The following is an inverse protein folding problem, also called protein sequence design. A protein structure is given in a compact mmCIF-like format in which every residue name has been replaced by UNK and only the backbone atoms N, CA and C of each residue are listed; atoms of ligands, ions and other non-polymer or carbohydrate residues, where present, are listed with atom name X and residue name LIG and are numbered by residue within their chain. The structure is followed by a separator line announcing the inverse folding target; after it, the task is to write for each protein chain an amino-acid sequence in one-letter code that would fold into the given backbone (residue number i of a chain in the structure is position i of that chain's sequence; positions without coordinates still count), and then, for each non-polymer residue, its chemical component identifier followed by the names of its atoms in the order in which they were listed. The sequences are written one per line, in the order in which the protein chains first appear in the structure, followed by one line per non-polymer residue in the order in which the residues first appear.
data_IF_451310449391
#
_entry.id   IF_451310449391
#
_cell.length_a   1.000
_cell.length_b   1.000
_cell.length_c   1.000
_cell.angle_alpha   90.00
_cell.angle_beta   90.00
_cell.angle_gamma   90.00
#
_symmetry.space_group_name_H-M   'P 1'
#
loop_
_entity.id
_entity.type
_entity.pdbx_description
1 polymer ?
#
# COMPACT_ATOMS: atom_id res chain seq x y z
N UNK A 1 10.30 -7.93 9.84
CA UNK A 1 9.83 -8.24 8.64
C UNK A 1 8.96 -7.05 8.16
N UNK A 2 9.05 -6.93 6.64
CA UNK A 2 7.51 -6.24 6.09
C UNK A 2 7.63 -6.91 4.86
N UNK A 3 5.87 -7.05 4.20
CA UNK A 3 6.17 -7.26 2.98
C UNK A 3 5.17 -5.86 2.09
N UNK A 4 5.58 -5.91 0.62
CA UNK A 4 5.31 -4.70 0.26
C UNK A 4 4.82 -5.35 -1.14
N UNK A 5 3.71 -5.10 -1.54
CA UNK A 5 3.16 -5.55 -2.95
C UNK A 5 2.08 -4.61 -3.10
N UNK A 6 1.59 -4.28 -4.47
CA UNK A 6 0.34 -3.40 -5.23
C UNK A 6 -0.91 -4.12 -5.60
N UNK A 7 -1.63 -4.11 -5.80
CA UNK A 7 -3.18 -4.31 -6.47
C UNK A 7 -3.81 -2.81 -7.15
N UNK A 8 -4.10 -3.57 -8.49
CA UNK A 8 -4.47 -2.97 -9.32
C UNK A 8 -6.31 -3.02 -8.93
N UNK A 9 -7.21 -1.82 -8.77
CA UNK A 9 -9.14 -2.05 -8.60
C UNK A 9 -9.10 -1.02 -9.86
N UNK A 10 -10.10 -1.79 -10.39
CA UNK A 10 -10.73 -1.14 -11.60
C UNK A 10 -12.15 -0.38 -10.78
N UNK A 11 -12.44 1.14 -11.63
CA UNK A 11 -13.24 1.81 -10.95
C UNK A 11 -14.57 1.67 -11.69
N UNK A 12 -15.86 1.60 -10.76
CA UNK A 12 -16.82 1.69 -11.49
C UNK A 12 -17.16 3.00 -12.30
N UNK A 13 -18.05 2.47 -13.06
CA UNK A 13 -18.35 3.64 -14.28
C UNK A 13 -19.36 4.79 -13.76
N UNK A 14 -19.73 4.63 -12.44
CA UNK A 14 -20.39 5.83 -11.87
C UNK A 14 -19.33 6.56 -11.01
N UNK A 15 -18.03 6.08 -10.72
CA UNK A 15 -17.00 6.75 -10.40
C UNK A 15 -16.29 7.61 -11.14
N UNK A 16 -16.10 7.36 -12.45
CA UNK A 16 -15.54 7.83 -13.61
C UNK A 16 -15.85 9.02 -13.54
N UNK A 17 -16.97 10.22 -13.51
CA UNK A 17 -17.63 11.23 -13.56
C UNK A 17 -17.21 12.05 -14.80
N UNK A 18 -17.85 13.14 -15.11
CA UNK A 18 -17.73 13.32 -16.18
C UNK A 18 -16.10 14.05 -16.51
N UNK A 19 -15.84 14.22 -18.38
CA UNK A 19 -14.41 14.70 -18.26
C UNK A 19 -14.05 15.90 -18.22
N UNK A 20 -12.83 16.36 -16.91
CA UNK A 20 -12.87 18.08 -17.05
C UNK A 20 -12.12 18.25 -17.90
N UNK A 21 -12.07 20.22 -18.11
CA UNK A 21 -11.33 20.62 -18.37
C UNK A 21 -10.03 21.09 -17.88
N UNK A 22 -8.82 20.69 -18.42
CA UNK A 22 -7.45 20.83 -17.64
C UNK A 22 -7.63 22.22 -16.64
N UNK A 23 -7.41 21.94 -15.32
CA UNK A 23 -7.34 23.06 -14.16
C UNK A 23 -7.79 22.31 -12.79
N UNK A 24 -7.23 21.92 -12.20
CA UNK A 24 -7.26 21.68 -10.37
C UNK A 24 -6.60 21.96 -9.52
N UNK A 25 -7.01 22.95 -8.80
CA UNK A 25 -6.06 23.60 -7.64
C UNK A 25 -5.52 23.03 -6.89
N UNK A 26 -4.58 23.46 -6.59
CA UNK A 26 -3.25 23.08 -5.89
C UNK A 26 -3.21 23.75 -3.99
N UNK A 27 -3.25 22.86 -2.90
CA UNK A 27 -2.99 23.28 -1.72
C UNK A 27 -2.06 22.61 -1.19
N UNK A 28 -1.10 23.39 -0.41
CA UNK A 28 0.28 23.20 0.14
C UNK A 28 0.72 22.33 1.41
N UNK A 29 1.41 21.20 1.28
CA UNK A 29 2.46 20.50 2.21
C UNK A 29 2.53 20.32 2.99
N UNK A 30 1.39 19.73 3.71
CA UNK A 30 1.32 19.33 4.81
C UNK A 30 -0.04 18.29 4.89
N UNK A 31 -0.92 18.52 4.00
CA UNK A 31 -1.66 17.51 4.06
C UNK A 31 -1.59 16.64 2.72
N UNK A 32 -0.28 16.20 2.10
CA UNK A 32 0.25 15.90 0.59
C UNK A 32 0.14 14.17 0.95
N UNK A 33 -0.63 13.50 1.82
CA UNK A 33 -1.50 12.09 1.86
C UNK A 33 -2.89 12.14 1.29
N UNK A 34 -3.41 13.12 1.77
CA UNK A 34 -4.74 13.17 0.98
C UNK A 34 -4.39 13.72 -0.79
N UNK A 35 -4.87 12.38 -0.91
CA UNK A 35 -4.80 12.22 -2.41
C UNK A 35 -5.95 12.82 -3.19
N UNK A 36 -5.21 14.23 -3.27
CA UNK A 36 -5.62 15.42 -4.53
C UNK A 36 -6.35 14.76 -5.43
N UNK A 37 -7.22 14.86 -6.33
CA UNK A 37 -7.93 14.20 -7.32
C UNK A 37 -8.48 13.18 -7.27
N UNK A 38 -8.97 12.07 -7.92
CA UNK A 38 -9.64 11.06 -8.12
C UNK A 38 -8.76 9.83 -7.91
N UNK A 39 -7.22 9.74 -8.14
CA UNK A 39 -6.34 8.49 -8.13
C UNK A 39 -6.91 7.66 -9.77
N UNK A 40 -7.06 7.85 -10.12
CA UNK A 40 -7.79 7.38 -11.61
C UNK A 40 -6.95 7.67 -12.81
N UNK A 41 -6.54 6.21 -13.58
CA UNK A 41 -5.50 6.20 -13.91
C UNK A 41 -6.73 5.58 -15.37
N UNK A 42 -6.08 5.94 -16.92
CA UNK A 42 -6.14 4.77 -17.57
C UNK A 42 -4.91 3.94 -18.32
N UNK A 43 -5.60 2.55 -18.08
CA UNK A 43 -5.03 1.21 -18.07
C UNK A 43 -5.67 0.41 -19.10
N UNK A 44 -5.16 -1.01 -20.03
CA UNK A 44 -5.99 -1.90 -20.42
C UNK A 44 -7.40 -2.03 -20.26
N UNK A 45 -7.62 -2.13 -18.90
CA UNK A 45 -8.76 -2.46 -18.43
C UNK A 45 -9.55 -1.42 -17.63
N UNK A 46 -9.92 -0.42 -18.45
CA UNK A 46 -10.34 0.75 -18.32
C UNK A 46 -9.82 1.61 -17.23
N UNK A 47 -10.55 2.56 -16.58
CA UNK A 47 -10.36 3.55 -15.36
C UNK A 47 -9.77 2.38 -13.95
N UNK A 48 -8.78 2.49 -13.56
CA UNK A 48 -8.70 2.06 -12.24
C UNK A 48 -7.12 2.74 -11.42
N UNK A 49 -7.18 2.00 -10.50
CA UNK A 49 -5.93 2.40 -8.84
C UNK A 49 -5.39 1.53 -8.85
N UNK A 50 -4.16 1.64 -7.92
CA UNK A 50 -3.12 0.93 -7.73
C UNK A 50 -3.30 1.31 -6.49
N UNK A 51 -3.72 0.36 -5.36
CA UNK A 51 -3.18 0.71 -3.97
C UNK A 51 -1.74 -0.31 -3.81
N UNK A 52 -0.81 0.78 -2.87
CA UNK A 52 0.27 0.08 -2.47
C UNK A 52 0.16 0.35 -1.22
N UNK A 53 0.08 -1.29 -0.93
CA UNK A 53 0.22 -1.62 0.94
C UNK A 53 1.69 -2.26 1.38
N UNK A 54 1.92 -2.04 2.76
CA UNK A 54 2.77 -2.51 3.30
C UNK A 54 2.26 -3.21 4.76
N UNK A 55 2.70 -4.81 4.54
CA UNK A 55 1.96 -5.38 6.11
C UNK A 55 3.01 -5.84 6.65
N UNK A 56 2.74 -5.94 7.91
CA UNK A 56 3.62 -6.57 8.98
C UNK A 56 4.23 -8.12 8.77
N UNK A 57 4.60 -9.02 9.37
CA UNK A 57 4.90 -10.31 9.60
C UNK A 57 3.46 -11.40 10.27
N UNK A 58 2.39 -10.79 10.09
CA UNK A 58 1.37 -11.17 10.67
C UNK A 58 0.28 -10.99 9.81
N UNK A 59 0.35 -10.35 9.10
CA UNK A 59 -0.29 -10.05 7.87
C UNK A 59 -1.42 -8.70 7.96
N UNK A 60 -0.95 -7.84 9.05
CA UNK A 60 -1.42 -6.70 9.32
C UNK A 60 -1.01 -5.28 8.25
N UNK A 61 -2.27 -4.75 7.83
CA UNK A 61 -1.98 -3.56 6.62
C UNK A 61 -0.76 -2.59 7.98
N UNK A 62 -0.06 -1.89 7.76
CA UNK A 62 0.67 -1.13 8.28
C UNK A 62 0.60 0.58 7.55
N UNK A 63 1.05 0.25 6.51
CA UNK A 63 0.62 2.32 5.68
C UNK A 63 0.05 1.73 4.07
N UNK A 64 -0.77 2.61 3.63
CA UNK A 64 -1.42 2.44 2.58
C UNK A 64 -1.03 3.85 1.40
N UNK A 65 -0.44 3.47 0.24
CA UNK A 65 -0.35 4.65 -0.77
C UNK A 65 -1.86 4.55 -1.96
N UNK A 66 -2.41 5.18 -2.24
CA UNK A 66 -3.47 5.13 -3.43
C UNK A 66 -2.62 6.17 -4.52
N UNK A 67 -3.15 5.27 -5.66
CA UNK A 67 -2.33 6.06 -7.01
C UNK A 67 -3.19 6.05 -8.05
N UNK A 68 -2.53 6.38 -9.11
CA UNK A 68 -3.46 6.04 -10.45
C UNK A 68 -3.08 4.95 -11.48
N UNK A 69 -3.99 3.95 -11.91
CA UNK A 69 -3.06 2.66 -11.76
C UNK A 69 -2.39 2.41 -13.15
N UNK A 70 -2.04 3.71 -13.88
CA UNK A 70 -0.68 3.69 -14.39
C UNK A 70 0.39 3.95 -14.11
N UNK A 71 0.31 4.43 -12.62
CA UNK A 71 1.83 5.01 -12.10
C UNK A 71 2.42 4.00 -11.54
N UNK A 72 3.87 3.28 -12.49
CA UNK A 72 4.52 2.58 -11.64
C UNK A 72 5.10 2.83 -10.12
N UNK A 73 5.10 1.21 -9.56
CA UNK A 73 4.64 0.44 -8.48
C UNK A 73 6.52 1.34 -7.98
N UNK A 74 7.93 0.97 -8.52
CA UNK A 74 8.78 1.81 -7.39
C UNK A 74 9.17 2.69 -6.82
N UNK A 75 8.49 4.19 -7.53
CA UNK A 75 8.32 5.04 -6.79
C UNK A 75 8.15 5.59 -5.21
N UNK A 76 6.89 4.27 -5.64
CA UNK A 76 5.93 4.68 -3.81
C UNK A 76 7.13 3.96 -2.74
N UNK A 77 7.67 2.74 -3.13
CA UNK A 77 8.47 1.98 -2.09
C UNK A 77 8.84 2.82 -0.84
N UNK A 78 9.74 3.46 -1.12
CA UNK A 78 10.22 4.25 0.11
C UNK A 78 9.16 4.88 1.13
N UNK A 79 7.94 6.04 0.20
CA UNK A 79 7.31 6.52 0.88
C UNK A 79 6.37 6.03 1.59
N UNK A 80 6.05 4.57 1.15
CA UNK A 80 4.83 3.60 1.89
C UNK A 80 6.37 3.52 3.28
N UNK A 81 7.45 2.76 3.01
CA UNK A 81 7.98 2.62 4.32
C UNK A 81 8.27 3.88 5.28
N UNK A 82 8.28 5.03 4.75
CA UNK A 82 8.86 6.61 5.48
C UNK A 82 6.77 6.47 6.15
N UNK A 83 6.05 5.84 6.30
CA UNK A 83 4.71 5.57 7.00
C UNK A 83 4.61 4.92 8.19
N UNK A 84 5.25 4.01 8.19
CA UNK A 84 5.73 2.71 9.20
C UNK A 84 6.14 2.99 10.35
N UNK A 85 4.48 3.24 11.77
CA UNK A 85 5.52 3.17 12.76
C UNK A 85 4.75 2.10 13.74
N UNK A 86 5.90 0.82 13.97
CA UNK A 86 5.57 0.33 14.93
C UNK A 86 5.59 0.75 16.30
N UNK A 87 4.50 0.20 17.18
CA UNK A 87 4.50 0.70 18.60
C UNK A 87 5.45 -0.88 18.87
N UNK A 88 5.83 -0.19 20.11
CA UNK A 88 7.22 -0.71 21.08
C UNK A 88 6.17 -1.51 22.35
N UNK A 89 6.23 -2.57 22.97
CA UNK A 89 5.79 -2.87 24.64
C UNK A 89 6.83 -2.52 25.06
N UNK A 90 6.53 -1.39 25.71
CA UNK A 90 7.48 -0.55 26.65
C UNK A 90 8.05 0.60 26.20
N UNK A 91 8.69 1.91 27.29
CA UNK A 91 8.84 3.10 27.40
C UNK A 91 9.70 3.10 25.71
N UNK A 92 9.73 4.14 25.02
CA UNK A 92 10.71 4.20 23.93
C UNK A 92 9.54 4.64 22.56
N UNK A 93 10.25 6.03 21.51
CA UNK A 93 9.71 5.99 20.13
C UNK A 93 9.31 4.23 19.34
N UNK A 94 8.40 4.16 19.07
CA UNK A 94 8.12 3.91 18.11
C UNK A 94 9.03 3.20 16.93
N UNK A 95 8.84 1.86 16.90
CA UNK A 95 10.23 1.60 15.72
C UNK A 95 9.84 1.65 14.10
N UNK A 96 10.66 2.50 13.31
CA UNK A 96 9.82 3.17 12.66
C UNK A 96 11.43 2.08 10.82
N UNK A 97 12.11 1.47 11.64
CA UNK A 97 13.08 0.80 10.73
C UNK A 97 12.60 -0.79 10.65
N UNK A 98 12.12 -1.44 9.70
CA UNK A 98 12.12 -2.60 9.33
C UNK A 98 13.57 -3.46 9.13
N UNK A 99 13.41 -4.45 9.85
CA UNK A 99 14.55 -5.46 9.74
C UNK A 99 14.82 -6.41 8.56
N UNK A 100 13.75 -6.11 7.54
CA UNK A 100 13.78 -7.06 6.04
C UNK A 100 12.55 -6.04 5.29
N UNK A 101 12.86 -5.76 4.16
CA UNK A 101 11.43 -5.51 2.92
C UNK A 101 11.33 -6.58 2.33
N UNK A 102 10.18 -7.38 2.07
CA UNK A 102 9.98 -8.54 0.56
C UNK A 102 9.21 -7.52 0.04
N UNK A 103 9.60 -7.28 -1.58
CA UNK A 103 8.87 -6.85 -2.31
C UNK A 103 9.10 -7.76 -3.59
N UNK A 104 8.07 -7.03 -4.45
CA UNK A 104 7.99 -7.44 -6.09
C UNK A 104 9.40 -6.97 -6.81
N UNK A 105 9.71 -7.63 -7.75
CA UNK A 105 10.78 -7.11 -8.63
C UNK A 105 10.76 -5.52 -9.53
N UNK A 106 9.52 -5.47 -9.39
CA UNK A 106 8.46 -3.84 -9.73
C UNK A 106 9.45 -2.60 -8.65
N UNK A 107 9.80 -3.42 -7.31
CA UNK A 107 10.44 -2.40 -6.31
C UNK A 107 11.82 -2.59 -6.16
N UNK A 108 12.57 -3.32 -7.28
CA UNK A 108 13.69 -3.62 -7.20
C UNK A 108 15.04 -2.34 -8.17
N UNK A 109 14.15 -1.24 -8.13
CA UNK A 109 15.57 0.03 -9.24
C UNK A 109 16.47 0.02 -8.53
N UNK A 110 17.89 0.66 -9.12
CA UNK A 110 18.73 0.91 -8.34
C UNK A 110 18.92 1.46 -7.33
N UNK A 111 18.14 2.68 -7.94
CA UNK A 111 17.93 3.94 -7.04
C UNK A 111 17.36 3.23 -5.36
N UNK A 112 16.33 2.68 -5.82
CA UNK A 112 15.32 1.66 -4.51
C UNK A 112 16.84 0.97 -3.48
N UNK A 113 17.23 0.21 -4.53
CA UNK A 113 18.45 -0.56 -4.00
C UNK A 113 19.50 0.14 -3.32
N UNK A 114 20.00 0.89 -4.00
CA UNK A 114 20.66 2.45 -2.94
C UNK A 114 20.43 2.88 -1.61
N UNK A 115 19.05 2.95 -1.82
CA UNK A 115 18.04 4.09 -0.37
C UNK A 115 17.81 2.88 0.65
N UNK A 116 17.66 1.87 0.26
CA UNK A 116 17.81 0.71 1.35
C UNK A 116 19.21 0.32 1.78
N UNK A 117 19.83 0.38 1.04
CA UNK A 117 21.05 -0.12 1.20
C UNK A 117 22.16 0.82 2.67
N UNK A 118 21.85 2.20 1.94
CA UNK A 118 21.85 3.64 2.95
C UNK A 118 21.47 3.46 4.22
N UNK A 119 20.07 2.93 4.24
CA UNK A 119 19.21 2.81 5.48
C UNK A 119 19.44 1.31 6.34
N UNK A 120 20.47 0.59 5.37
CA UNK A 120 20.73 -0.69 6.06
C UNK A 120 19.97 -1.66 6.50
N UNK A 121 18.32 -1.52 5.65
CA UNK A 121 17.24 -2.49 5.16
C UNK A 121 17.69 -3.79 4.06
N UNK A 122 17.52 -4.67 4.78
CA UNK A 122 17.86 -6.01 3.98
C UNK A 122 16.82 -5.95 3.01
N UNK A 123 16.61 -5.89 1.19
CA UNK A 123 15.71 -5.90 0.47
C UNK A 123 15.69 -7.46 -0.46
N UNK A 124 14.76 -8.18 -0.14
CA UNK A 124 14.39 -9.72 -1.25
C UNK A 124 13.27 -9.30 -1.82
N UNK A 125 13.25 -9.69 -3.19
CA UNK A 125 12.80 -9.79 -4.32
C UNK A 125 13.07 -10.95 -5.02
N UNK A 126 12.00 -11.90 -6.17
CA UNK A 126 12.44 -12.69 -6.84
C UNK A 126 13.35 -13.11 -7.20
N UNK A 127 14.63 -13.43 -6.81
CA UNK A 127 16.30 -14.00 -7.36
C UNK A 127 15.94 -15.44 -7.16
N UNK A 128 16.90 -16.16 -7.88
CA UNK A 128 16.72 -17.55 -7.58
C UNK A 128 17.16 -17.88 -6.05
N UNK A 129 18.62 -17.15 -5.10
CA UNK A 129 19.07 -17.03 -4.01
C UNK A 129 17.69 -17.56 -3.29
N UNK A 130 16.91 -16.74 -3.08
CA UNK A 130 16.55 -15.69 -2.14
C UNK A 130 14.84 -16.55 -2.55
N UNK A 131 14.87 -17.60 -2.74
CA UNK A 131 12.84 -18.02 -2.87
C UNK A 131 12.73 -18.32 -1.24
N UNK A 132 13.87 -19.07 -0.75
CA UNK A 132 13.13 -19.05 0.76
C UNK A 132 12.37 -17.96 1.48
N UNK A 133 13.11 -16.95 1.34
CA UNK A 133 12.84 -15.76 2.44
C UNK A 133 11.44 -15.10 1.64
N UNK A 134 11.81 -15.05 0.27
CA UNK A 134 10.36 -14.86 -0.76
C UNK A 134 9.01 -15.14 -0.56
N UNK A 135 9.14 -16.71 -0.29
CA UNK A 135 8.05 -17.49 -0.17
C UNK A 135 7.04 -16.71 1.03
N UNK A 136 7.43 -15.81 1.87
CA UNK A 136 6.59 -15.23 3.04
C UNK A 136 6.39 -13.86 2.63
N UNK A 137 6.42 -13.47 1.24
CA UNK A 137 5.43 -12.84 0.15
C UNK A 137 4.17 -12.74 0.18
N UNK A 138 3.77 -14.18 0.40
CA UNK A 138 2.56 -14.92 0.64
C UNK A 138 1.61 -14.32 1.76
N UNK A 139 2.02 -13.46 2.79
CA UNK A 139 1.35 -12.65 3.76
C UNK A 139 1.05 -11.32 3.61
N UNK A 140 2.11 -10.60 2.32
CA UNK A 140 0.79 -9.27 1.79
C UNK A 140 -0.39 -9.63 1.08
N UNK A 141 -0.48 -10.92 -0.04
CA UNK A 141 -1.32 -11.64 -0.59
C UNK A 141 -2.24 -11.89 0.23
N UNK A 142 -2.44 -12.48 1.08
CA UNK A 142 -3.81 -12.95 2.54
C UNK A 142 -4.14 -11.59 2.65
N UNK A 143 -2.99 -10.83 3.44
CA UNK A 143 -3.64 -9.66 3.43
C UNK A 143 -4.73 -8.68 2.11
N UNK A 144 -4.44 -8.56 1.04
CA UNK A 144 -4.90 -8.03 -0.08
C UNK A 144 -6.29 -8.76 -0.35
N UNK A 145 -5.95 -10.18 0.07
CA UNK A 145 -7.08 -11.78 0.08
C UNK A 145 -8.07 -10.85 0.74
N UNK A 146 -8.13 -10.72 2.28
CA UNK A 146 -9.02 -10.07 3.11
C UNK A 146 -9.57 -8.89 3.16
N UNK A 147 -8.69 -7.94 2.66
CA UNK A 147 -8.89 -6.49 2.02
C UNK A 147 -10.03 -6.38 1.00
N UNK A 148 -9.75 -7.98 -0.04
CA UNK A 148 -11.09 -7.77 -0.65
C UNK A 148 -12.43 -8.57 -0.44
N UNK A 149 -12.21 -9.25 0.88
CA UNK A 149 -13.55 -9.77 1.18
C UNK A 149 -14.67 -8.48 1.22
N UNK A 150 -14.19 -7.26 1.23
CA UNK A 150 -14.89 -6.12 1.57
C UNK A 150 -15.24 -5.65 0.14
N UNK A 151 -16.18 -6.04 0.10
CA UNK A 151 -16.63 -5.91 -2.17
C UNK A 151 -16.49 -4.26 -2.60
N UNK A 152 -16.47 -3.44 -2.03
CA UNK A 152 -16.37 -1.97 -2.16
C UNK A 152 -14.84 -1.55 -2.35
N UNK A 153 -14.10 -2.93 -1.66
CA UNK A 153 -12.52 -2.50 -1.87
C UNK A 153 -12.13 -3.41 -3.27
N UNK A 154 -13.05 -4.26 -3.81
CA UNK A 154 -12.78 -5.13 -4.91
C UNK A 154 -13.18 -4.30 -6.12
N UNK A 155 -14.23 -3.77 -5.81
CA UNK A 155 -14.32 -2.62 -7.36
C UNK A 155 -14.96 -0.94 -6.56
N UNK A 156 -13.67 -0.31 -6.92
CA UNK A 156 -14.16 1.23 -6.70
C UNK A 156 -15.07 1.20 -7.08
N UNK A 157 -15.79 2.17 -6.38
CA UNK A 157 -17.15 2.98 -6.64
C UNK A 157 -16.74 4.39 -6.20
N UNK A 158 -16.19 4.38 -5.27
CA UNK A 158 -15.81 6.15 -4.99
C UNK A 158 -14.99 6.82 -5.52
N UNK A 159 -15.53 8.33 -6.26
CA UNK A 159 -15.16 8.56 -7.16
C UNK A 159 -13.49 9.56 -6.67
N UNK A 160 -13.23 10.23 -5.39
CA UNK A 160 -12.75 10.90 -5.57
C UNK A 160 -11.75 10.05 -4.21
N UNK A 161 -10.44 10.06 -4.49
CA UNK A 161 -9.41 8.93 -3.55
C UNK A 161 -9.41 9.16 -2.39
N UNK A 162 -9.68 10.27 -1.71
CA UNK A 162 -10.16 10.44 -0.30
C UNK A 162 -10.58 9.05 0.54
N UNK A 163 -11.90 9.29 -0.22
CA UNK A 163 -13.22 8.34 -0.18
C UNK A 163 -12.98 7.17 0.42
N UNK A 164 -12.04 6.38 -1.26
CA UNK A 164 -11.80 4.93 -1.16
C UNK A 164 -10.12 5.11 -0.61
N UNK A 165 -9.37 5.52 0.17
CA UNK A 165 -8.55 5.67 0.53
C UNK A 165 -9.27 5.41 1.86
N UNK A 166 -10.14 6.27 2.46
CA UNK A 166 -11.16 5.71 3.88
C UNK A 166 -11.67 4.66 3.95
N UNK A 167 -12.02 3.90 3.06
CA UNK A 167 -12.52 2.40 2.72
C UNK A 167 -11.69 1.54 3.44
N UNK A 168 -10.29 1.70 2.61
CA UNK A 168 -9.39 0.38 3.36
C UNK A 168 -8.50 0.87 3.81
N UNK A 169 -8.74 2.02 5.19
CA UNK A 169 -8.52 2.23 6.09
C UNK A 169 -9.24 1.83 7.01
N UNK A 170 -10.74 2.20 7.00
CA UNK A 170 -11.79 1.33 7.56
C UNK A 170 -11.38 -0.44 7.80
N UNK A 171 -11.41 -0.89 6.64
CA UNK A 171 -11.47 -2.26 6.58
C UNK A 171 -9.62 -2.87 7.07
N UNK A 172 -8.83 -1.71 7.02
CA UNK A 172 -7.59 -2.07 8.17
C UNK A 172 -7.78 -1.94 9.21
N UNK A 173 -8.19 -1.57 10.24
CA UNK A 173 -8.87 -1.05 11.35
C UNK A 173 -9.56 -2.35 11.84
N UNK A 174 -10.41 -2.73 11.17
CA UNK A 174 -11.33 -4.34 11.35
C UNK A 174 -10.36 -5.21 11.16
N UNK A 175 -9.42 -5.05 10.41
CA UNK A 175 -8.26 -6.22 10.14
C UNK A 175 -7.72 -6.27 11.71
N UNK A 176 -7.23 -4.87 12.04
CA UNK A 176 -6.52 -5.63 13.09
C UNK A 176 -7.01 -5.57 14.69
N UNK A 177 -8.59 -5.11 14.52
CA UNK A 177 -9.19 -5.63 15.89
C UNK A 177 -9.70 -7.12 16.12
N UNK A 178 -10.09 -7.56 14.52
CA UNK A 178 -10.24 -9.22 14.49
C UNK A 178 -8.87 -10.00 15.46
N UNK A 179 -7.51 -9.32 15.04
CA UNK A 179 -6.41 -9.94 15.05
C UNK A 179 -6.10 -10.37 16.92
N UNK A 180 -6.19 -8.88 17.55
CA UNK A 180 -6.34 -8.38 19.05
C UNK A 180 -7.26 -8.99 19.89
N UNK A 181 -8.53 -9.94 18.87
CA UNK A 181 -9.58 -9.74 19.59
C UNK A 181 -8.75 -11.74 19.59
N UNK A 182 -8.53 -12.27 18.53
CA UNK A 182 -7.83 -13.35 18.79
C UNK A 182 -7.05 -13.75 19.67
N UNK A 183 -5.94 -12.67 19.95
CA UNK A 183 -4.82 -13.02 20.90
C UNK A 183 -5.22 -13.08 22.45
N UNK A 184 -6.33 -12.37 22.76
CA UNK A 184 -6.78 -11.92 23.96
C UNK A 184 -7.44 -13.48 24.15
N UNK A 185 -8.11 -14.26 23.44
CA UNK A 185 -8.80 -15.46 23.88
C UNK A 185 -7.85 -17.22 23.90
#
# INVERSE_FOLDING_TARGET
MICVDSSNVRAHQHSAGARKKKGGCATGWVEALAVDGEALGRSRGGLTSTIHLAVDGRGLPMSIILTAGQAGDNPHLLPLLAQISAGRDGPGRPSTHPDRVIADKAYSHPSTRAALRQRRIPFTCPERRDQAIYANRNVVERCFNRLKQFQDLATRYAKRAAYYRAEIIIASIVLWLRTDLQDTA
#
